data_IF_725081203207
#
_entry.id   IF_725081203207
#
_cell.length_a   1.000
_cell.length_b   1.000
_cell.length_c   1.000
_cell.angle_alpha   90.00
_cell.angle_beta   90.00
_cell.angle_gamma   90.00
#
_symmetry.space_group_name_H-M   'P 1'
#
loop_
_entity.id
_entity.type
_entity.pdbx_description
1 polymer ?
#
# COMPACT_ATOMS: atom_id res chain seq x y z
N UNK A 1 16.24 -20.72 11.29
CA UNK A 1 15.95 -19.98 9.98
C UNK A 1 14.73 -20.92 9.59
N UNK A 2 13.49 -20.21 9.82
CA UNK A 2 12.18 -20.57 9.64
C UNK A 2 11.92 -20.84 8.04
N UNK A 3 11.63 -21.95 7.36
CA UNK A 3 11.50 -21.78 5.42
C UNK A 3 10.03 -21.40 5.68
N UNK A 4 10.05 -20.38 4.41
CA UNK A 4 8.37 -20.62 4.26
C UNK A 4 8.04 -21.82 3.57
N UNK A 5 6.82 -22.36 3.30
CA UNK A 5 6.74 -23.52 2.64
C UNK A 5 5.37 -23.17 1.64
N UNK A 6 5.16 -23.98 0.85
CA UNK A 6 3.86 -23.84 -0.44
C UNK A 6 2.80 -24.08 0.29
N UNK A 7 1.68 -23.49 0.12
CA UNK A 7 0.35 -23.45 -0.11
C UNK A 7 -0.42 -23.25 -1.14
N UNK A 8 -0.98 -24.60 -1.51
CA UNK A 8 -2.03 -24.56 -2.68
C UNK A 8 -3.16 -23.68 -2.64
N UNK A 9 -3.52 -23.23 -1.40
CA UNK A 9 -4.77 -22.36 -1.23
C UNK A 9 -4.13 -20.85 -1.13
N UNK A 10 -2.93 -20.30 -1.74
CA UNK A 10 -2.60 -18.93 -2.03
C UNK A 10 -2.95 -18.71 -3.50
N UNK A 11 -3.84 -18.40 -4.20
CA UNK A 11 -3.94 -18.07 -5.48
C UNK A 11 -3.85 -17.28 -5.75
N UNK A 12 -3.61 -16.66 -7.04
CA UNK A 12 -3.18 -15.51 -7.68
C UNK A 12 -4.04 -13.93 -6.96
N UNK A 13 -3.67 -12.87 -6.17
CA UNK A 13 -4.32 -11.75 -6.24
C UNK A 13 -4.81 -11.18 -7.64
N UNK A 14 -6.28 -10.89 -7.04
CA UNK A 14 -7.06 -10.00 -8.30
C UNK A 14 -7.29 -8.89 -7.77
N UNK A 15 -6.68 -7.97 -8.78
CA UNK A 15 -6.88 -6.45 -8.52
C UNK A 15 -7.72 -5.65 -9.18
N UNK A 16 -9.15 -5.07 -8.47
CA UNK A 16 -10.41 -4.60 -8.95
C UNK A 16 -10.17 -3.24 -9.03
N UNK A 17 -10.61 -2.19 -10.08
CA UNK A 17 -10.52 -0.45 -9.95
C UNK A 17 -9.33 -0.28 -9.31
N UNK A 18 -8.33 -0.71 -9.41
CA UNK A 18 -6.55 -0.19 -9.18
C UNK A 18 -6.26 0.45 -10.09
N UNK A 19 -6.67 0.46 -11.61
CA UNK A 19 -6.61 0.98 -12.32
C UNK A 19 -7.28 3.00 -12.56
N UNK A 20 -8.52 2.73 -11.65
CA UNK A 20 -9.09 3.97 -11.66
C UNK A 20 -8.26 5.17 -11.03
N UNK A 21 -8.26 6.03 -12.14
CA UNK A 21 -7.58 7.51 -11.38
C UNK A 21 -8.36 8.19 -10.47
N UNK A 22 -8.11 8.50 -9.19
CA UNK A 22 -8.80 9.32 -7.93
C UNK A 22 -8.05 10.51 -7.80
N UNK A 23 -8.57 11.24 -6.84
CA UNK A 23 -7.89 12.37 -5.85
C UNK A 23 -8.23 12.45 -4.65
N UNK A 24 -7.24 12.49 -3.77
CA UNK A 24 -7.42 12.06 -2.53
C UNK A 24 -6.67 12.84 -1.44
N UNK A 25 -6.95 12.97 -0.35
CA UNK A 25 -6.03 13.81 0.88
C UNK A 25 -4.61 12.97 1.11
N UNK A 26 -3.70 13.12 1.14
CA UNK A 26 -2.33 12.93 1.50
C UNK A 26 -2.21 13.98 2.68
N UNK A 27 -1.69 13.30 4.08
CA UNK A 27 -1.26 14.12 4.99
C UNK A 27 -0.07 13.41 5.62
N UNK A 28 0.50 13.91 6.48
CA UNK A 28 1.56 13.69 7.16
C UNK A 28 1.20 13.86 8.74
N UNK A 29 0.84 12.27 8.94
CA UNK A 29 -0.08 12.22 10.00
C UNK A 29 1.26 12.46 11.32
N UNK A 30 2.28 12.54 11.19
CA UNK A 30 3.93 12.49 12.04
C UNK A 30 4.51 11.11 12.38
N UNK A 31 3.68 10.08 11.65
CA UNK A 31 4.70 8.55 11.56
C UNK A 31 4.54 8.25 10.52
N UNK A 32 3.79 8.74 9.56
CA UNK A 32 4.13 8.45 7.91
C UNK A 32 3.03 9.11 7.27
N UNK A 33 3.26 9.21 5.64
CA UNK A 33 2.51 9.74 5.00
C UNK A 33 1.30 9.00 4.27
N UNK A 34 0.11 9.61 4.58
CA UNK A 34 -1.12 8.82 4.48
C UNK A 34 -2.22 9.14 3.23
N UNK A 35 -2.84 8.64 2.74
CA UNK A 35 -3.82 8.99 1.32
C UNK A 35 -5.24 8.01 1.90
N UNK A 36 -6.18 8.62 2.33
CA UNK A 36 -7.58 7.76 2.06
C UNK A 36 -7.75 7.68 0.71
N UNK A 37 -8.04 6.45 0.23
CA UNK A 37 -8.58 5.99 -1.00
C UNK A 37 -10.51 6.41 -1.48
N UNK A 38 -10.52 6.75 -2.26
CA UNK A 38 -12.99 7.17 -1.81
C UNK A 38 -13.17 6.11 -2.65
N UNK A 39 -12.99 5.39 -3.88
CA UNK A 39 -13.49 4.89 -5.34
C UNK A 39 -13.73 3.39 -4.63
N UNK A 40 -12.92 2.87 -3.30
CA UNK A 40 -13.42 1.55 -2.89
C UNK A 40 -12.72 0.38 -3.91
N UNK A 41 -11.46 1.18 -4.17
CA UNK A 41 -10.68 -0.57 -5.20
C UNK A 41 -10.37 -1.72 -4.30
N UNK A 42 -10.60 -2.74 -4.67
CA UNK A 42 -10.47 -4.18 -4.29
C UNK A 42 -9.86 -5.58 -4.57
N UNK A 43 -9.56 -5.96 -3.44
CA UNK A 43 -8.58 -7.40 -3.39
C UNK A 43 -9.54 -8.56 -3.18
N UNK A 44 -9.10 -9.81 -4.19
CA UNK A 44 -9.34 -10.90 -3.90
C UNK A 44 -8.49 -12.14 -4.47
N UNK A 45 -9.07 -12.95 -3.89
CA UNK A 45 -7.67 -14.26 -3.73
C UNK A 45 -6.69 -13.73 -2.67
N UNK A 46 -5.03 -14.92 -2.99
CA UNK A 46 -4.29 -15.34 -1.89
C UNK A 46 -4.72 -15.60 -0.54
N UNK A 47 -5.92 -16.30 -0.45
CA UNK A 47 -6.57 -17.57 0.43
C UNK A 47 -7.24 -16.02 1.21
N UNK A 48 -7.72 -14.96 0.78
CA UNK A 48 -8.50 -13.67 1.04
C UNK A 48 -10.27 -14.92 0.79
N UNK A 49 -10.89 -14.77 1.83
CA UNK A 49 -12.61 -15.77 2.05
C UNK A 49 -13.31 -14.55 1.31
N UNK A 50 -12.87 -13.13 1.63
CA UNK A 50 -14.13 -12.44 1.01
C UNK A 50 -12.90 -11.19 0.25
N UNK A 51 -13.62 -10.20 -0.30
CA UNK A 51 -13.19 -9.18 -0.93
C UNK A 51 -13.38 -8.20 0.37
N UNK A 52 -11.26 -7.74 0.28
CA UNK A 52 -11.34 -6.66 1.03
C UNK A 52 -10.76 -5.08 -0.30
N UNK A 53 -11.59 -4.18 0.53
CA UNK A 53 -11.70 -2.98 0.01
C UNK A 53 -10.71 -2.00 0.74
N UNK A 54 -9.80 -1.30 -0.25
CA UNK A 54 -8.80 -0.44 0.31
C UNK A 54 -9.63 0.66 1.07
N UNK A 55 -8.59 0.95 1.58
CA UNK A 55 -9.01 2.43 2.92
C UNK A 55 -8.49 3.47 2.73
N UNK A 56 -7.14 2.85 2.88
CA UNK A 56 -5.72 3.55 3.22
C UNK A 56 -4.53 3.41 2.10
N UNK A 57 -3.72 3.81 1.55
CA UNK A 57 -2.26 3.36 1.87
C UNK A 57 -1.69 4.39 2.66
N UNK A 58 -0.51 4.21 2.93
CA UNK A 58 1.16 4.46 3.28
C UNK A 58 1.93 4.09 3.51
N UNK A 59 3.33 4.90 3.31
CA UNK A 59 4.47 4.46 3.65
C UNK A 59 5.63 4.56 4.67
N UNK A 60 6.53 4.04 4.81
CA UNK A 60 7.56 3.46 5.80
C UNK A 60 9.21 3.49 4.99
N UNK A 61 9.38 4.49 5.36
CA UNK A 61 11.29 4.88 4.58
C UNK A 61 11.91 5.21 5.71
N UNK A 62 13.59 4.55 5.01
CA UNK A 62 14.42 5.12 5.74
C UNK A 62 15.63 6.33 5.33
N UNK A 63 16.36 6.33 5.96
CA UNK A 63 17.41 8.13 6.14
C UNK A 63 18.07 7.87 5.05
N UNK A 64 18.09 8.65 3.95
CA UNK A 64 19.03 9.08 2.76
C UNK A 64 19.36 7.49 2.67
N UNK A 65 18.30 6.73 1.67
CA UNK A 65 18.10 5.70 1.10
C UNK A 65 18.99 4.69 1.60
N UNK A 66 18.80 4.64 3.00
CA UNK A 66 19.49 3.42 3.94
C UNK A 66 17.80 2.56 4.48
N UNK A 67 17.94 1.95 5.70
CA UNK A 67 16.72 0.91 5.59
C UNK A 67 15.82 1.29 6.14
N UNK A 68 14.20 0.99 5.49
CA UNK A 68 13.34 1.35 6.38
C UNK A 68 11.97 0.78 5.87
N UNK A 69 12.40 -0.47 5.20
CA UNK A 69 10.98 -1.39 5.28
C UNK A 69 10.74 -2.20 6.97
N UNK A 70 9.83 -1.88 7.18
CA UNK A 70 9.56 -3.00 8.57
C UNK A 70 9.31 -4.74 8.28
N UNK A 71 9.02 -4.94 7.32
CA UNK A 71 9.35 -6.55 6.98
C UNK A 71 11.12 -6.34 6.69
N UNK A 72 11.44 -7.84 6.67
CA UNK A 72 12.48 -8.43 5.72
C UNK A 72 12.32 -9.67 5.12
N UNK A 73 13.04 -9.47 4.20
CA UNK A 73 13.52 -10.74 3.84
C UNK A 73 14.33 -11.48 3.96
N UNK A 74 14.77 -13.27 4.54
CA UNK A 74 16.19 -13.40 4.68
C UNK A 74 17.04 -12.43 5.53
N UNK A 75 16.69 -11.36 6.43
CA UNK A 75 17.11 -10.63 7.30
C UNK A 75 17.84 -9.31 6.70
N UNK A 76 17.41 -9.18 5.29
CA UNK A 76 17.55 -7.72 4.80
C UNK A 76 16.57 -6.64 4.55
N UNK A 77 16.78 -5.94 5.39
CA UNK A 77 15.62 -4.31 4.82
C UNK A 77 15.89 -3.63 3.64
N UNK A 78 14.74 -3.38 3.04
CA UNK A 78 14.91 -1.97 1.50
C UNK A 78 14.59 -0.87 1.86
N UNK A 79 15.03 -0.07 1.15
CA UNK A 79 14.80 1.49 1.74
C UNK A 79 13.34 2.09 2.16
N UNK A 80 12.29 1.77 1.78
CA UNK A 80 11.18 1.80 1.44
C UNK A 80 10.15 0.32 1.61
N UNK A 81 8.85 0.94 1.87
CA UNK A 81 7.94 0.05 2.33
C UNK A 81 6.04 0.55 2.16
N UNK A 82 5.66 0.55 0.83
CA UNK A 82 4.01 0.66 0.71
C UNK A 82 3.09 -0.33 1.55
N UNK A 83 2.25 0.39 3.04
CA UNK A 83 1.70 -0.53 2.70
C UNK A 83 0.12 -0.27 2.25
N UNK A 84 -0.63 -0.88 1.78
CA UNK A 84 -1.89 -0.74 1.13
C UNK A 84 -3.11 -1.46 2.73
N UNK A 85 -3.69 -0.85 2.73
CA UNK A 85 -4.94 -1.65 4.00
C UNK A 85 -6.09 -1.74 3.22
N UNK A 86 -6.47 -2.79 3.64
CA UNK A 86 -7.87 -3.12 3.03
C UNK A 86 -8.66 -3.53 3.89
N UNK A 87 -10.00 -3.16 4.36
CA UNK A 87 -10.95 -3.31 5.30
C UNK A 87 -11.85 -5.11 4.67
N UNK A 88 -12.07 -5.91 5.06
CA UNK A 88 -12.94 -6.67 4.55
C UNK A 88 -14.38 -6.07 4.25
N UNK A 89 -15.57 -6.25 3.41
CA UNK A 89 -16.51 -5.90 3.26
C UNK A 89 -17.58 -5.77 3.84
N UNK A 90 -17.65 -6.77 4.41
CA UNK A 90 -18.61 -7.63 5.68
C UNK A 90 -18.46 -6.06 6.83
N UNK A 91 -17.65 -5.76 6.45
CA UNK A 91 -17.63 -4.39 7.74
C UNK A 91 -17.78 -3.13 7.55
N UNK A 92 -18.44 -2.12 8.14
CA UNK A 92 -18.95 -0.87 7.71
C UNK A 92 -18.05 0.28 7.95
N UNK A 93 -16.86 -0.26 8.94
CA UNK A 93 -15.95 0.86 9.71
C UNK A 93 -14.99 0.13 9.97
N UNK A 94 -13.51 1.00 9.14
CA UNK A 94 -12.24 0.31 9.52
C UNK A 94 -11.97 0.01 10.98
N UNK A 95 -13.02 0.52 12.48
CA UNK A 95 -12.99 0.54 13.55
C UNK A 95 -12.95 -0.57 13.89
N UNK A 96 -14.34 -0.91 13.35
CA UNK A 96 -14.87 -2.76 13.33
C UNK A 96 -14.19 -3.60 13.03
N UNK A 97 -13.74 -3.38 11.76
CA UNK A 97 -13.05 -4.63 10.98
C UNK A 97 -11.48 -4.84 12.47
N UNK A 98 -10.89 -3.54 12.60
CA UNK A 98 -10.07 -4.08 13.60
C UNK A 98 -9.91 -4.90 14.75
N UNK A 99 -11.20 -4.81 15.12
CA UNK A 99 -11.62 -5.76 16.19
C UNK A 99 -12.17 -7.35 15.67
N UNK A 100 -12.14 -7.32 14.43
CA UNK A 100 -11.83 -8.70 13.82
C UNK A 100 -10.49 -9.08 13.76
N UNK A 101 -10.50 -10.50 13.37
CA UNK A 101 -9.20 -11.28 13.42
C UNK A 101 -8.68 -11.25 11.75
N UNK A 102 -9.60 -11.65 11.04
CA UNK A 102 -10.03 -11.31 9.64
C UNK A 102 -10.43 -9.83 9.36
N UNK A 103 -10.70 -8.94 10.04
CA UNK A 103 -11.62 -7.43 9.63
C UNK A 103 -10.38 -6.77 8.54
N UNK A 104 -9.30 -7.14 8.54
CA UNK A 104 -8.20 -6.36 8.10
C UNK A 104 -6.82 -6.87 6.66
N UNK A 105 -6.62 -7.09 5.94
CA UNK A 105 -5.44 -6.67 5.17
C UNK A 105 -4.75 -6.10 4.54
N UNK A 106 -3.58 -6.34 4.65
CA UNK A 106 -2.68 -5.37 4.27
C UNK A 106 -1.71 -6.01 3.26
N UNK A 107 -1.61 -5.04 2.04
CA UNK A 107 -0.34 -5.69 0.78
C UNK A 107 0.78 -4.55 1.14
N UNK A 108 1.73 -5.67 1.91
CA UNK A 108 3.23 -5.00 1.36
C UNK A 108 4.25 -4.74 0.22
N UNK A 109 4.71 -3.48 0.01
CA UNK A 109 5.40 -3.72 -1.18
C UNK A 109 6.12 -2.76 -0.85
N UNK A 110 7.92 -3.10 -1.18
CA UNK A 110 9.14 -3.20 -1.12
C UNK A 110 9.59 -2.05 -2.06
N UNK A 111 10.40 -1.35 -1.93
CA UNK A 111 10.96 -0.40 -2.92
C UNK A 111 12.23 -0.52 -2.94
N UNK A 112 13.17 -0.37 -4.17
CA UNK A 112 14.48 -0.46 -4.39
C UNK A 112 15.12 1.24 -5.16
N UNK A 113 16.14 1.17 -4.79
CA UNK A 113 16.60 2.60 -5.08
C UNK A 113 16.86 1.86 -6.72
N UNK A 114 16.77 3.00 -7.71
CA UNK A 114 17.31 2.51 -9.21
C UNK A 114 17.90 4.56 -9.67
N UNK A 115 18.47 3.82 -10.58
CA UNK A 115 19.27 5.07 -11.17
C UNK A 115 18.36 5.79 -12.29
N UNK A 116 17.03 5.14 -12.42
CA UNK A 116 16.73 5.98 -13.45
C UNK A 116 14.84 6.61 -12.46
N UNK A 117 14.78 7.56 -12.84
CA UNK A 117 13.41 8.12 -11.66
C UNK A 117 11.80 7.19 -12.47
N UNK A 118 11.61 6.66 -11.61
CA UNK A 118 10.30 6.51 -11.75
C UNK A 118 9.25 7.12 -11.53
N UNK A 119 8.64 7.92 -12.73
CA UNK A 119 7.95 9.03 -12.91
C UNK A 119 6.56 8.87 -12.65
N UNK A 120 6.22 7.34 -12.52
CA UNK A 120 4.97 7.45 -12.07
C UNK A 120 4.64 8.07 -10.21
N UNK A 121 5.55 8.48 -9.49
CA UNK A 121 5.43 8.55 -8.24
C UNK A 121 5.82 10.46 -8.33
N UNK A 122 5.72 10.82 -9.68
CA UNK A 122 5.71 12.60 -9.55
C UNK A 122 4.92 12.89 -8.87
N UNK A 123 3.14 13.14 -9.00
CA UNK A 123 2.42 13.45 -8.54
C UNK A 123 2.42 13.36 -6.49
N UNK A 124 2.86 11.93 -6.35
CA UNK A 124 3.48 11.80 -4.67
C UNK A 124 4.18 12.68 -4.26
N UNK A 125 5.63 12.52 -4.89
CA UNK A 125 6.89 13.46 -4.73
C UNK A 125 6.57 14.70 -4.65
N UNK A 126 5.81 15.21 -5.55
CA UNK A 126 5.34 16.83 -5.51
C UNK A 126 4.33 17.00 -4.37
N UNK A 127 3.33 16.21 -4.19
CA UNK A 127 3.01 16.28 -3.20
C UNK A 127 3.12 16.17 -1.59
N UNK A 128 4.51 15.73 -1.46
CA UNK A 128 5.19 15.70 0.02
C UNK A 128 5.74 16.92 -0.13
N UNK A 129 6.42 17.75 -0.91
CA UNK A 129 7.04 18.81 -0.83
C UNK A 129 5.72 20.12 0.01
N UNK A 130 4.52 19.60 -0.37
CA UNK A 130 3.90 20.71 0.34
C UNK A 130 3.76 20.24 1.90
N UNK A 131 3.57 19.20 2.36
CA UNK A 131 3.36 18.48 3.65
C UNK A 131 4.40 18.33 4.63
N UNK A 132 5.64 19.31 4.64
CA UNK A 132 6.92 18.90 5.17
C UNK A 132 6.60 18.75 6.79
N UNK A 133 5.59 19.69 7.33
CA UNK A 133 5.26 19.44 8.85
C UNK A 133 3.89 18.33 8.81
N UNK A 134 4.70 18.25 10.46
CA UNK A 134 3.22 17.05 10.98
C UNK A 134 2.06 17.73 11.09
N UNK A 135 1.17 16.86 10.66
CA UNK A 135 -0.37 17.46 10.70
C UNK A 135 -0.83 18.68 9.13
N UNK A 136 0.09 18.50 8.83
CA UNK A 136 0.13 18.99 7.24
C UNK A 136 -0.49 18.23 6.26
N UNK A 137 -1.45 18.54 5.42
CA UNK A 137 -1.94 17.73 4.30
C UNK A 137 -1.97 18.70 2.99
N UNK A 138 -2.56 17.70 1.88
CA UNK A 138 -2.69 18.47 0.12
C UNK A 138 -3.54 17.79 -0.41
N UNK A 139 -4.15 18.03 -1.48
CA UNK A 139 -4.79 17.33 -2.34
C UNK A 139 -3.97 15.87 -3.11
N UNK A 140 -2.86 15.19 -3.48
CA UNK A 140 -3.02 14.26 -4.30
C UNK A 140 -4.23 14.20 -5.65
N UNK A 141 -3.82 14.44 -6.72
CA UNK A 141 -4.47 14.17 -7.72
C UNK A 141 -4.00 13.57 -8.96
N UNK A 142 -4.87 12.68 -9.56
CA UNK A 142 -4.91 11.49 -10.80
C UNK A 142 -3.90 10.58 -10.25
N UNK A 143 -3.88 10.34 -9.19
CA UNK A 143 -3.30 8.87 -9.18
C UNK A 143 -3.92 7.68 -8.75
N UNK A 144 -3.27 6.24 -9.30
CA UNK A 144 -4.15 5.49 -9.45
C UNK A 144 -3.14 3.95 -8.75
N UNK A 145 -4.14 3.64 -7.95
CA UNK A 145 -3.11 2.74 -6.87
C UNK A 145 -2.16 1.22 -7.81
N UNK A 146 -2.36 1.08 -9.07
CA UNK A 146 -1.83 0.61 -9.92
C UNK A 146 0.03 1.35 -10.48
N UNK A 147 -0.62 2.49 -10.42
CA UNK A 147 1.33 3.10 -10.53
C UNK A 147 1.97 3.21 -9.44
N UNK A 148 1.33 2.60 -8.26
CA UNK A 148 2.33 2.53 -7.17
C UNK A 148 2.26 1.26 -6.56
N UNK A 149 2.19 -0.08 -7.35
CA UNK A 149 2.47 -1.51 -7.19
C UNK A 149 3.70 -1.93 -8.64
N UNK A 150 4.05 -2.74 -8.15
CA UNK A 150 4.67 -3.78 -9.24
C UNK A 150 3.47 -3.58 -10.72
N UNK A 151 3.84 -4.05 -11.59
CA UNK A 151 2.99 -4.50 -12.98
C UNK A 151 2.17 -5.93 -12.64
N UNK A 152 0.50 -5.61 -12.74
CA UNK A 152 -0.40 -7.06 -11.78
C UNK A 152 0.43 -8.20 -12.24
N UNK A 153 0.40 -8.16 -13.37
CA UNK A 153 1.07 -9.79 -14.37
C UNK A 153 2.15 -10.47 -13.64
N UNK A 154 2.94 -9.61 -12.79
CA UNK A 154 4.21 -10.22 -12.39
C UNK A 154 3.46 -10.35 -10.45
N UNK A 155 2.63 -9.84 -10.15
CA UNK A 155 2.26 -10.62 -9.13
C UNK A 155 0.87 -11.37 -8.79
N UNK A 156 0.63 -11.74 -10.31
CA UNK A 156 -0.78 -12.88 -10.12
C UNK A 156 -0.21 -14.56 -10.97
N UNK A 157 1.01 -14.74 -10.48
CA UNK A 157 1.88 -16.01 -11.39
C UNK A 157 1.85 -16.90 -10.05
#
# INVERSE_FOLDING_TARGET
HRKTLTDERLTPFQFRKYQDSFSGLIKNNGHSVQVNVPHQPYVIGGDLEKPYKVVQFHLHWGKNGGPGSEHTIDGEQYPMELHIVHMNEEHSTLEDALKDPIGVAVLGFFYEESLSANRKYDPVVRALQRILMTGANTTLVSVSLEQLIPPQQNLSN
#
